data_IF_824851975544
#
_entry.id   IF_824851975544
#
_cell.length_a   1.000
_cell.length_b   1.000
_cell.length_c   1.000
_cell.angle_alpha   90.00
_cell.angle_beta   90.00
_cell.angle_gamma   90.00
#
_symmetry.space_group_name_H-M   'P 1'
#
loop_
_entity.id
_entity.type
_entity.pdbx_description
1 polymer ?
#
# COMPACT_ATOMS: atom_id res chain seq x y z
N UNK A 1 -26.94 11.76 5.77
CA UNK A 1 -26.80 12.56 7.61
C UNK A 1 -28.86 12.32 7.60
N UNK A 2 -28.92 11.93 8.32
CA UNK A 2 -30.60 12.01 8.49
C UNK A 2 -30.32 12.87 9.37
N UNK A 3 -31.13 14.73 9.23
CA UNK A 3 -31.31 15.09 9.67
C UNK A 3 -32.66 15.76 10.30
N UNK A 4 -33.61 14.35 10.69
CA UNK A 4 -34.85 14.65 11.70
C UNK A 4 -34.25 15.22 13.43
N UNK A 5 -34.69 16.37 12.92
CA UNK A 5 -34.21 17.42 14.32
C UNK A 5 -35.14 16.28 16.03
N UNK A 6 -35.93 15.39 15.92
CA UNK A 6 -36.46 14.82 16.67
C UNK A 6 -37.04 13.26 16.07
N UNK A 7 -37.39 12.51 17.00
CA UNK A 7 -37.50 11.09 16.58
C UNK A 7 -39.06 10.47 16.94
N UNK A 8 -39.84 11.81 17.03
CA UNK A 8 -41.31 11.46 17.00
C UNK A 8 -42.31 11.59 15.65
N UNK A 9 -41.48 11.29 14.72
CA UNK A 9 -42.24 11.28 13.39
C UNK A 9 -42.44 9.71 13.27
N UNK A 10 -43.83 9.37 12.92
CA UNK A 10 -43.82 8.44 12.53
C UNK A 10 -43.12 8.12 10.75
N UNK A 11 -42.00 7.03 10.75
CA UNK A 11 -41.84 7.12 9.35
C UNK A 11 -42.17 5.87 8.58
N UNK A 12 -43.15 6.66 7.79
CA UNK A 12 -43.95 6.15 6.74
C UNK A 12 -42.95 5.50 5.07
N UNK A 13 -41.80 5.15 5.73
CA UNK A 13 -40.99 4.48 5.07
C UNK A 13 -41.12 3.36 4.79
N UNK A 14 -41.48 2.21 3.94
CA UNK A 14 -41.41 1.24 3.86
C UNK A 14 -40.34 0.49 2.45
N UNK A 15 -39.22 0.19 3.40
CA UNK A 15 -38.20 -0.38 2.34
C UNK A 15 -38.39 -1.01 1.46
N UNK A 16 -38.53 -0.99 0.19
CA UNK A 16 -38.34 -1.51 -1.01
C UNK A 16 -36.89 -1.86 -1.48
N UNK A 17 -36.54 -3.41 -1.35
CA UNK A 17 -35.47 -3.61 -2.03
C UNK A 17 -35.55 -3.42 -3.32
N UNK A 18 -34.56 -2.87 -4.18
CA UNK A 18 -33.91 -2.56 -5.63
C UNK A 18 -33.64 -3.44 -5.90
N UNK A 19 -34.34 -3.87 -7.30
CA UNK A 19 -34.62 -4.47 -7.82
C UNK A 19 -33.36 -4.73 -8.21
N UNK A 20 -33.18 -6.34 -8.49
CA UNK A 20 -31.47 -6.90 -8.86
C UNK A 20 -31.23 -5.69 -10.15
N UNK A 21 -29.82 -5.01 -10.35
CA UNK A 21 -29.99 -4.54 -11.24
C UNK A 21 -29.44 -5.28 -12.54
N UNK A 22 -29.64 -5.19 -13.73
CA UNK A 22 -29.14 -5.91 -14.56
C UNK A 22 -28.15 -6.36 -14.80
N UNK A 23 -27.49 -7.78 -14.75
CA UNK A 23 -26.47 -8.24 -14.72
C UNK A 23 -25.69 -7.64 -15.71
N UNK A 24 -24.38 -7.21 -15.52
CA UNK A 24 -23.25 -6.77 -17.01
C UNK A 24 -23.62 -7.99 -17.79
N UNK A 25 -24.31 -7.84 -19.14
CA UNK A 25 -24.59 -8.42 -20.20
C UNK A 25 -23.23 -8.62 -20.82
N UNK A 26 -22.13 -8.18 -21.16
CA UNK A 26 -20.95 -7.91 -21.82
C UNK A 26 -20.21 -9.03 -21.61
N UNK A 27 -18.87 -9.61 -22.50
CA UNK A 27 -17.99 -10.62 -22.41
C UNK A 27 -17.23 -9.71 -21.14
N UNK A 28 -17.17 -10.24 -20.27
CA UNK A 28 -16.12 -10.18 -19.08
C UNK A 28 -14.96 -11.12 -19.01
N UNK A 29 -13.50 -10.79 -19.27
CA UNK A 29 -12.48 -11.46 -19.08
C UNK A 29 -12.26 -12.54 -17.92
N UNK A 30 -11.59 -13.67 -18.41
CA UNK A 30 -11.51 -14.69 -17.24
C UNK A 30 -10.48 -14.66 -16.48
N UNK A 31 -9.69 -13.95 -17.73
CA UNK A 31 -8.46 -13.47 -16.61
C UNK A 31 -7.56 -12.20 -17.01
N UNK A 32 -6.45 -11.61 -16.29
CA UNK A 32 -5.74 -10.26 -16.29
C UNK A 32 -4.40 -10.51 -16.64
N UNK A 33 -3.40 -10.12 -17.02
CA UNK A 33 -1.88 -9.14 -16.83
C UNK A 33 -1.37 -9.01 -15.70
N UNK A 34 -0.78 -9.95 -14.60
CA UNK A 34 -0.39 -9.45 -13.42
C UNK A 34 1.16 -10.44 -13.07
N UNK A 35 1.22 -10.12 -11.98
CA UNK A 35 2.49 -10.50 -11.12
C UNK A 35 2.36 -11.77 -10.60
N UNK A 36 2.69 -12.81 -10.55
CA UNK A 36 2.26 -14.07 -9.43
C UNK A 36 3.84 -14.01 -8.47
N UNK A 37 2.79 -13.77 -7.28
CA UNK A 37 3.99 -13.69 -6.35
C UNK A 37 4.52 -15.41 -5.20
N UNK A 38 5.48 -15.12 -4.96
CA UNK A 38 6.15 -16.31 -3.87
C UNK A 38 4.71 -17.30 -3.34
N UNK A 39 4.36 -16.47 -2.73
CA UNK A 39 3.35 -16.78 -1.92
C UNK A 39 1.73 -16.94 -2.88
N UNK A 40 1.93 -17.19 -3.43
CA UNK A 40 0.49 -17.40 -4.63
C UNK A 40 -0.59 -15.80 -4.70
N UNK A 41 -0.13 -14.78 -4.40
CA UNK A 41 -0.68 -13.72 -4.38
C UNK A 41 -0.94 -13.01 -5.64
N UNK A 42 -1.60 -12.89 -6.22
CA UNK A 42 -1.19 -11.72 -7.48
C UNK A 42 -1.30 -10.16 -7.51
N UNK A 43 -0.61 -9.91 -8.26
CA UNK A 43 0.13 -8.32 -8.49
C UNK A 43 -0.60 -7.81 -9.85
N UNK A 44 -1.29 -6.50 -9.61
CA UNK A 44 -1.27 -5.50 -10.98
C UNK A 44 -0.17 -5.29 -11.02
N UNK A 45 0.69 -4.37 -10.00
CA UNK A 45 2.17 -3.85 -10.23
C UNK A 45 3.21 -4.68 -9.56
N UNK A 46 4.36 -3.60 -10.42
CA UNK A 46 5.52 -4.26 -9.56
C UNK A 46 6.51 -3.04 -9.52
N UNK A 47 6.09 -2.29 -8.17
CA UNK A 47 6.93 -1.28 -8.04
C UNK A 47 7.46 -1.55 -7.04
N UNK A 48 8.61 -0.58 -6.84
CA UNK A 48 9.58 -0.14 -6.01
C UNK A 48 9.21 0.83 -4.75
N UNK A 49 8.92 -0.02 -3.42
CA UNK A 49 8.79 1.24 -2.25
C UNK A 49 9.43 1.46 -1.34
N UNK A 50 9.93 2.77 -1.17
CA UNK A 50 10.74 3.04 0.06
C UNK A 50 9.98 3.61 1.30
N UNK A 51 9.42 2.82 2.69
CA UNK A 51 9.03 2.77 3.59
C UNK A 51 9.90 3.63 4.69
N UNK A 52 9.63 4.39 5.72
CA UNK A 52 10.09 4.90 6.08
C UNK A 52 9.58 4.15 7.82
N UNK A 53 10.51 3.85 8.74
CA UNK A 53 10.28 3.25 9.68
C UNK A 53 9.53 4.80 11.48
N UNK A 54 9.81 5.65 10.94
CA UNK A 54 9.42 7.08 11.12
C UNK A 54 9.68 8.19 10.82
N UNK A 55 8.61 8.76 10.71
CA UNK A 55 8.41 10.31 10.54
C UNK A 55 9.51 11.12 10.34
N UNK A 56 10.50 10.90 11.08
CA UNK A 56 12.04 11.55 11.00
C UNK A 56 12.70 11.86 10.01
N UNK A 57 12.20 11.00 8.60
CA UNK A 57 13.72 10.08 7.40
C UNK A 57 12.37 10.76 6.59
N UNK A 58 10.92 10.76 6.74
CA UNK A 58 10.19 11.26 5.68
C UNK A 58 11.12 12.16 4.48
N UNK A 59 11.86 12.98 4.73
CA UNK A 59 12.67 14.15 3.63
C UNK A 59 13.29 13.04 2.52
N UNK A 60 14.44 12.59 3.72
CA UNK A 60 14.95 11.21 2.89
C UNK A 60 14.34 10.55 2.39
N UNK A 61 13.19 9.94 2.82
CA UNK A 61 12.73 9.04 1.77
C UNK A 61 12.40 8.86 0.28
N UNK A 62 11.79 10.73 0.58
CA UNK A 62 11.10 11.40 -0.65
C UNK A 62 12.20 11.31 -1.67
N UNK A 63 13.56 12.00 -1.18
CA UNK A 63 15.16 12.48 -1.74
C UNK A 63 15.65 11.24 -2.63
N UNK A 64 15.24 10.43 -2.01
CA UNK A 64 15.42 8.47 -2.76
C UNK A 64 14.86 8.12 -3.48
N UNK A 65 13.39 8.43 -3.47
CA UNK A 65 12.41 8.08 -4.52
C UNK A 65 12.33 8.72 -5.59
N UNK A 66 12.52 9.90 -5.38
CA UNK A 66 13.01 10.92 -6.61
C UNK A 66 14.05 10.68 -7.27
N UNK A 67 15.18 10.44 -6.58
CA UNK A 67 16.52 10.15 -7.31
C UNK A 67 16.68 8.76 -8.23
N UNK A 68 16.07 7.59 -7.70
CA UNK A 68 16.16 6.49 -7.73
C UNK A 68 14.82 6.17 -8.89
N UNK A 69 13.74 7.26 -9.05
CA UNK A 69 13.19 6.89 -10.32
C UNK A 69 13.94 7.40 -11.60
N UNK A 70 14.61 8.10 -11.35
CA UNK A 70 15.39 8.87 -12.76
C UNK A 70 16.74 8.02 -13.07
N UNK A 71 17.27 7.32 -11.86
CA UNK A 71 18.17 5.88 -12.29
C UNK A 71 18.01 4.40 -12.50
N UNK A 72 15.81 4.34 -11.90
CA UNK A 72 16.49 2.93 -12.08
C UNK A 72 14.62 2.81 -12.57
N UNK A 73 13.91 3.82 -12.60
CA UNK A 73 12.42 3.47 -13.28
C UNK A 73 11.93 3.00 -14.63
N UNK A 74 12.87 2.78 -15.34
CA UNK A 74 12.86 1.72 -16.20
C UNK A 74 13.22 0.43 -16.02
N UNK A 75 12.93 -0.09 -14.85
CA UNK A 75 13.17 -1.67 -14.27
C UNK A 75 12.12 -2.14 -13.74
N UNK A 76 11.20 -1.47 -13.04
CA UNK A 76 9.81 -1.51 -12.25
C UNK A 76 8.09 -0.63 -13.04
N UNK A 77 7.50 -0.89 -12.54
CA UNK A 77 6.32 -0.06 -13.21
C UNK A 77 6.37 0.97 -11.86
N UNK A 78 7.21 1.47 -10.85
CA UNK A 78 7.55 3.02 -10.78
C UNK A 78 7.88 2.76 -8.91
N UNK A 79 8.81 4.23 -9.10
CA UNK A 79 9.29 3.91 -7.33
C UNK A 79 8.59 5.10 -6.47
N UNK A 80 7.89 4.52 -5.31
CA UNK A 80 7.59 5.33 -4.52
C UNK A 80 7.58 5.56 -2.88
N UNK A 81 7.56 6.45 -2.44
CA UNK A 81 8.19 7.05 -1.01
C UNK A 81 6.80 6.56 -0.65
N UNK A 82 6.13 6.11 1.14
CA UNK A 82 5.42 6.56 1.66
C UNK A 82 5.68 6.98 3.11
N UNK A 83 5.69 7.99 3.36
CA UNK A 83 5.86 9.29 4.25
C UNK A 83 3.99 8.94 4.95
N UNK A 84 4.84 8.98 6.22
CA UNK A 84 3.68 8.76 7.36
C UNK A 84 4.14 9.80 8.86
N UNK A 85 3.13 9.35 9.40
CA UNK A 85 3.37 10.63 10.74
C UNK A 85 4.00 9.80 12.48
N UNK A 86 3.92 8.83 12.20
CA UNK A 86 3.88 7.77 13.22
C UNK A 86 5.54 7.26 13.68
N UNK A 87 5.49 6.48 14.31
CA UNK A 87 7.44 5.87 14.30
C UNK A 87 8.04 6.14 15.68
N UNK A 88 7.45 7.35 16.68
CA UNK A 88 7.98 8.06 17.03
C UNK A 88 7.21 8.13 18.33
N UNK A 89 7.59 8.16 19.28
CA UNK A 89 6.91 7.96 21.13
C UNK A 89 5.17 7.88 21.03
N UNK A 90 5.15 6.94 19.78
CA UNK A 90 4.07 6.09 20.25
C UNK A 90 3.66 5.07 21.71
N UNK A 91 3.13 4.82 21.90
CA UNK A 91 2.65 3.61 23.05
C UNK A 91 1.63 2.91 22.83
N UNK A 92 1.91 1.69 23.11
CA UNK A 92 0.57 0.62 23.31
C UNK A 92 -0.26 0.33 22.11
N UNK A 93 -1.32 0.25 22.47
CA UNK A 93 -2.16 -0.03 20.80
C UNK A 93 -1.90 0.79 19.27
N UNK A 94 -1.90 2.49 19.81
CA UNK A 94 -1.22 2.97 18.64
C UNK A 94 0.20 2.49 17.95
N UNK A 95 1.24 2.12 18.77
CA UNK A 95 2.64 1.61 18.26
C UNK A 95 2.17 0.36 17.62
N UNK A 96 1.56 -0.43 18.29
CA UNK A 96 1.08 -2.08 17.86
C UNK A 96 0.79 -1.70 16.44
N UNK A 97 -0.45 -1.08 15.52
CA UNK A 97 -1.04 -0.59 15.00
C UNK A 97 -0.04 -0.44 13.87
N UNK A 98 0.79 0.60 14.29
CA UNK A 98 1.38 1.38 13.61
C UNK A 98 2.46 0.31 12.94
N UNK A 99 2.59 -0.95 13.19
CA UNK A 99 3.89 -1.69 13.55
C UNK A 99 2.97 -2.51 11.95
N UNK A 100 2.22 -3.04 12.97
CA UNK A 100 1.06 -4.33 11.63
C UNK A 100 0.55 -3.38 10.04
N UNK A 101 0.40 -2.23 10.42
CA UNK A 101 -0.01 -1.47 9.31
C UNK A 101 1.25 -1.21 8.04
N UNK A 102 2.56 -0.99 9.06
CA UNK A 102 4.03 -1.16 8.04
C UNK A 102 4.19 -2.17 7.60
N UNK A 103 3.94 -3.25 8.28
CA UNK A 103 4.12 -4.56 7.80
C UNK A 103 3.41 -5.07 7.04
N UNK A 104 1.98 -4.87 6.88
CA UNK A 104 0.97 -5.14 5.80
C UNK A 104 1.09 -4.35 4.47
N UNK A 105 2.11 -3.20 4.35
CA UNK A 105 2.43 -2.78 3.04
C UNK A 105 3.42 -3.39 3.06
N UNK A 106 4.81 -3.23 3.43
CA UNK A 106 5.43 -4.53 3.17
C UNK A 106 5.19 -5.43 2.37
N UNK A 107 4.75 -6.59 3.10
CA UNK A 107 3.81 -7.58 2.42
C UNK A 107 2.79 -6.84 0.92
N UNK A 108 2.43 -6.07 0.55
CA UNK A 108 1.51 -5.77 0.00
C UNK A 108 1.99 -6.46 -1.51
N UNK A 109 1.30 -7.34 -2.66
CA UNK A 109 1.84 -8.17 -3.38
C UNK A 109 2.40 -7.22 -4.70
N UNK A 110 1.50 -5.94 -4.79
CA UNK A 110 2.28 -4.44 -5.58
C UNK A 110 3.82 -4.55 -5.55
N UNK A 111 4.25 -4.12 -4.13
CA UNK A 111 5.47 -3.95 -3.50
C UNK A 111 6.75 -5.36 -4.53
N UNK A 112 6.64 -4.86 -5.49
CA UNK A 112 7.88 -5.88 -6.60
C UNK A 112 8.88 -6.27 -5.70
N UNK A 113 9.74 -4.61 -4.80
CA UNK A 113 10.55 -4.34 -3.97
C UNK A 113 10.10 -3.82 -2.98
N UNK A 114 10.94 -3.48 -1.82
CA UNK A 114 11.01 -2.22 -0.44
C UNK A 114 12.13 -2.45 -0.28
N UNK A 115 12.49 -0.70 0.29
CA UNK A 115 13.73 -0.25 1.33
C UNK A 115 12.91 -0.15 2.02
N UNK A 116 13.23 -0.58 3.37
CA UNK A 116 12.66 -0.34 4.43
C UNK A 116 13.97 1.39 5.32
N UNK A 117 13.57 2.25 6.04
CA UNK A 117 14.57 3.22 6.19
C UNK A 117 14.16 3.62 7.67
N UNK A 118 15.10 3.06 8.56
CA UNK A 118 14.89 3.33 10.20
C UNK A 118 15.52 4.96 9.98
N UNK A 119 15.62 5.65 11.01
CA UNK A 119 16.56 7.19 11.54
C UNK A 119 17.65 6.11 12.45
N UNK A 120 17.33 5.32 13.57
CA UNK A 120 18.03 4.60 14.50
C UNK A 120 18.14 4.43 15.74
N UNK A 121 17.30 5.97 16.50
CA UNK A 121 16.89 6.04 17.31
C UNK A 121 15.35 6.45 17.89
N UNK A 122 14.41 5.95 17.04
CA UNK A 122 13.16 5.89 17.04
C UNK A 122 12.40 4.58 17.77
N UNK A 123 11.46 4.47 18.36
CA UNK A 123 10.67 3.20 19.21
C UNK A 123 10.85 2.39 17.84
N UNK A 124 10.31 2.71 17.12
CA UNK A 124 9.87 1.52 16.26
C UNK A 124 11.18 1.25 15.17
N UNK A 125 12.45 1.39 15.64
CA UNK A 125 13.59 0.81 14.96
C UNK A 125 13.44 -0.97 14.57
N UNK A 126 14.37 -1.33 13.78
CA UNK A 126 14.43 -2.74 13.15
C UNK A 126 14.56 -3.70 14.45
N UNK A 127 14.63 -3.59 15.49
CA UNK A 127 15.02 -4.36 16.49
C UNK A 127 13.49 -4.91 16.65
N UNK A 128 12.81 -3.83 16.88
CA UNK A 128 11.38 -4.03 17.29
C UNK A 128 10.08 -4.31 16.39
N UNK A 129 10.66 -3.38 15.41
CA UNK A 129 9.84 -4.16 13.75
C UNK A 129 10.00 -5.35 12.89
N UNK A 130 11.43 -5.77 12.90
CA UNK A 130 11.10 -7.25 12.43
C UNK A 130 10.69 -8.03 12.67
N UNK A 131 10.86 -8.49 13.95
CA UNK A 131 9.96 -9.46 14.49
C UNK A 131 8.20 -9.30 14.12
N UNK A 132 7.93 -7.76 14.04
CA UNK A 132 6.55 -7.81 13.76
C UNK A 132 6.48 -8.11 12.15
N UNK A 133 7.45 -7.53 11.12
CA UNK A 133 7.59 -8.09 9.78
C UNK A 133 7.48 -9.39 9.72
N UNK A 134 8.10 -10.30 10.03
CA UNK A 134 8.47 -11.60 10.40
C UNK A 134 9.35 -12.24 9.18
N UNK A 135 9.32 -13.02 7.99
CA UNK A 135 9.73 -13.87 7.26
C UNK A 135 9.58 -12.79 6.38
N UNK A 136 11.05 -12.62 5.24
CA UNK A 136 11.15 -11.58 4.11
C UNK A 136 11.91 -12.51 3.18
N UNK A 137 11.97 -12.23 2.04
CA UNK A 137 13.11 -12.13 1.04
C UNK A 137 13.64 -10.98 1.31
N UNK A 138 15.11 -11.27 1.69
CA UNK A 138 16.17 -10.18 1.81
C UNK A 138 16.87 -9.92 0.10
N UNK A 139 16.33 -10.34 -0.93
CA UNK A 139 16.62 -10.17 -2.24
C UNK A 139 16.01 -9.28 -2.59
N UNK A 140 14.98 -8.51 -1.88
CA UNK A 140 13.66 -7.80 -2.10
C UNK A 140 13.45 -6.89 -1.17
N UNK A 141 13.59 -6.84 0.19
CA UNK A 141 13.52 -5.98 0.97
C UNK A 141 14.73 -6.04 1.60
N UNK A 142 15.30 -5.00 1.92
CA UNK A 142 16.52 -4.50 1.98
C UNK A 142 16.14 -3.30 3.23
N UNK A 143 17.32 -3.17 4.29
CA UNK A 143 17.05 -2.02 5.35
C UNK A 143 18.21 -1.60 5.51
N UNK A 144 18.00 -0.07 5.80
CA UNK A 144 18.47 1.07 5.91
C UNK A 144 19.01 1.60 7.19
N UNK A 145 20.14 1.84 8.19
CA UNK A 145 19.91 2.89 9.50
C UNK A 145 20.02 3.89 8.79
N UNK A 146 19.94 5.45 8.87
CA UNK A 146 20.78 6.70 8.60
C UNK A 146 21.90 6.81 9.03
N UNK A 147 21.80 6.64 10.77
CA UNK A 147 22.93 7.28 11.64
C UNK A 147 23.88 6.68 11.66
N UNK A 148 23.42 4.85 11.04
CA UNK A 148 24.76 3.99 10.98
C UNK A 148 25.74 4.26 9.28
N UNK A 149 25.37 5.48 8.82
CA UNK A 149 25.98 5.34 7.07
C UNK A 149 27.31 6.23 7.32
N UNK A 150 27.78 5.68 7.08
CA UNK A 150 29.52 6.72 6.98
C UNK A 150 29.50 7.36 5.58
N UNK A 151 28.92 8.56 5.49
CA UNK A 151 28.97 9.62 4.58
C UNK A 151 27.38 9.65 3.95
N UNK A 152 27.24 9.73 2.71
CA UNK A 152 25.52 10.27 2.35
C UNK A 152 25.01 8.72 2.36
N UNK A 153 23.69 8.88 3.20
CA UNK A 153 22.62 8.16 3.67
C UNK A 153 21.56 7.96 2.35
N UNK A 154 21.83 8.99 1.47
CA UNK A 154 20.95 8.83 -0.16
C UNK A 154 21.91 8.16 -1.15
N UNK A 155 22.79 8.23 -1.04
CA UNK A 155 24.06 7.37 -1.81
C UNK A 155 23.70 6.09 -1.64
N UNK A 156 23.72 5.28 -0.18
CA UNK A 156 23.97 4.40 0.19
C UNK A 156 22.76 3.70 0.02
N UNK A 157 21.14 4.40 -0.25
CA UNK A 157 20.11 4.01 -0.18
C UNK A 157 19.77 3.85 -1.20
N UNK A 158 20.22 4.42 -2.25
CA UNK A 158 20.18 4.43 -4.02
C UNK A 158 21.24 3.19 -4.60
N UNK A 159 22.16 2.59 -3.84
CA UNK A 159 22.75 1.57 -4.26
C UNK A 159 21.67 0.06 -3.64
N UNK A 160 21.18 -0.07 -2.12
CA UNK A 160 20.45 -0.78 -1.96
C UNK A 160 19.20 -0.70 -3.05
N UNK A 161 18.18 0.23 -3.45
CA UNK A 161 16.96 0.11 -4.18
C UNK A 161 18.17 -0.04 -5.62
N UNK A 162 18.86 0.27 -5.96
CA UNK A 162 19.54 -0.60 -7.52
C UNK A 162 19.57 -2.13 -7.48
N UNK A 163 20.26 -2.85 -6.56
CA UNK A 163 19.87 -4.19 -6.09
C UNK A 163 18.44 -4.32 -6.13
N UNK A 164 17.82 -3.99 -5.44
CA UNK A 164 16.21 -4.60 -5.64
C UNK A 164 15.56 -4.15 -7.07
N UNK A 165 16.17 -3.52 -7.49
CA UNK A 165 15.83 -2.83 -8.83
C UNK A 165 15.93 -4.33 -10.15
N UNK A 166 17.50 -4.46 -9.70
CA UNK A 166 17.77 -5.95 -10.30
C UNK A 166 17.04 -7.17 -10.21
N UNK A 167 16.55 -7.11 -8.97
CA UNK A 167 15.81 -8.31 -8.61
C UNK A 167 14.26 -8.19 -8.88
N UNK A 168 13.84 -6.71 -9.13
CA UNK A 168 12.37 -6.50 -9.56
C UNK A 168 12.47 -6.68 -11.17
N UNK A 169 13.32 -6.32 -11.73
CA UNK A 169 13.71 -6.42 -13.47
C UNK A 169 12.87 -7.75 -13.62
N UNK A 170 13.67 -8.68 -13.09
CA UNK A 170 13.41 -9.93 -13.19
C UNK A 170 11.72 -10.69 -13.35
N UNK A 171 10.47 -9.58 -13.12
CA UNK A 171 9.68 -10.32 -12.78
C UNK A 171 8.93 -10.01 -14.36
N UNK A 172 8.13 -10.98 -14.64
CA UNK A 172 7.28 -11.03 -15.78
C UNK A 172 6.24 -11.04 -15.76
N UNK A 173 4.90 -10.60 -16.15
CA UNK A 173 3.56 -9.98 -16.61
C UNK A 173 3.57 -11.79 -17.56
N UNK A 174 2.18 -12.53 -16.19
CA UNK A 174 1.60 -13.03 -17.00
C UNK A 174 0.08 -13.59 -16.88
N UNK A 175 -0.49 -14.25 -17.17
CA UNK A 175 -2.01 -14.52 -17.20
C UNK A 175 -2.29 -15.11 -15.83
N UNK A 176 -3.47 -14.33 -15.33
CA UNK A 176 -3.91 -14.61 -13.66
C UNK A 176 -5.40 -14.54 -14.17
N UNK A 177 -5.85 -15.51 -13.44
CA UNK A 177 -7.59 -15.58 -13.42
C UNK A 177 -7.99 -14.15 -12.23
N UNK A 178 -9.14 -13.67 -13.34
CA UNK A 178 -9.63 -12.55 -12.54
C UNK A 178 -9.98 -12.65 -10.77
N UNK A 179 -10.34 -14.09 -10.64
CA UNK A 179 -10.75 -14.45 -9.06
C UNK A 179 -9.59 -14.22 -8.42
N UNK A 180 -8.28 -13.97 -8.67
CA UNK A 180 -7.26 -13.07 -7.78
C UNK A 180 -7.38 -11.87 -7.30
N UNK A 181 -8.10 -11.16 -8.30
CA UNK A 181 -8.15 -9.92 -8.49
C UNK A 181 -8.99 -9.49 -6.68
N UNK A 182 -8.24 -8.53 -6.11
CA UNK A 182 -8.63 -8.00 -4.68
C UNK A 182 -8.84 -6.27 -5.11
N UNK A 183 -10.34 -5.49 -5.02
CA UNK A 183 -10.55 -4.65 -5.34
C UNK A 183 -11.43 -3.44 -3.90
N UNK A 184 -10.28 -2.91 -3.75
CA UNK A 184 -11.08 -1.95 -2.32
C UNK A 184 -11.28 -0.81 -2.79
N UNK A 185 -12.91 -0.57 -1.46
CA UNK A 185 -13.03 0.93 -2.07
C UNK A 185 -12.57 1.72 -0.61
N UNK A 186 -12.65 2.95 -1.09
CA UNK A 186 -12.98 3.98 -0.22
C UNK A 186 -13.74 4.98 -0.31
N UNK A 187 -13.89 5.07 0.86
CA UNK A 187 -14.51 6.55 1.12
C UNK A 187 -13.87 8.11 1.07
N UNK A 188 -13.78 8.90 0.04
CA UNK A 188 -13.05 10.14 0.65
C UNK A 188 -13.78 11.11 1.38
N UNK A 189 -14.67 11.72 1.33
CA UNK A 189 -15.27 12.88 1.50
C UNK A 189 -16.85 12.71 1.51
N UNK A 190 -17.76 12.50 2.28
CA UNK A 190 -19.65 12.28 2.44
C UNK A 190 -20.33 13.28 2.23
N UNK A 191 -20.48 13.70 1.10
CA UNK A 191 -21.58 14.52 0.65
C UNK A 191 -22.60 13.78 0.41
N UNK A 192 -23.68 15.31 0.33
CA UNK A 192 -25.09 14.46 0.11
C UNK A 192 -25.56 13.73 -1.48
N UNK A 193 -24.68 13.64 -2.67
CA UNK A 193 -24.50 13.06 -3.76
C UNK A 193 -23.86 12.16 -4.16
N UNK A 194 -22.99 11.35 -2.96
CA UNK A 194 -22.57 10.35 -2.93
C UNK A 194 -23.37 9.26 -3.00
N UNK A 195 -24.49 9.58 -1.43
CA UNK A 195 -25.76 8.50 -1.49
C UNK A 195 -26.35 8.09 -2.55
N UNK A 196 -26.62 8.96 -3.58
CA UNK A 196 -27.89 9.09 -4.75
C UNK A 196 -26.55 8.35 -6.23
N UNK A 197 -25.21 8.71 -6.21
CA UNK A 197 -24.40 8.54 -7.18
C UNK A 197 -23.35 7.15 -6.91
N UNK A 198 -21.70 7.94 -6.31
CA UNK A 198 -20.65 7.33 -6.04
C UNK A 198 -21.25 5.96 -5.22
N UNK A 199 -21.86 5.51 -4.27
CA UNK A 199 -22.30 4.30 -3.66
C UNK A 199 -23.32 3.39 -4.08
N UNK A 200 -24.14 4.27 -4.54
CA UNK A 200 -24.91 2.77 -6.05
C UNK A 200 -24.07 2.20 -6.83
N UNK A 201 -22.85 2.84 -7.50
CA UNK A 201 -21.82 2.26 -8.26
C UNK A 201 -21.19 1.87 -7.70
N UNK A 202 -20.71 2.28 -6.97
CA UNK A 202 -19.71 1.06 -6.14
C UNK A 202 -19.94 -0.52 -5.50
N UNK A 203 -21.81 0.24 -5.30
CA UNK A 203 -22.33 -1.11 -4.78
C UNK A 203 -22.58 -2.40 -6.26
N UNK A 204 -22.89 -1.58 -7.66
CA UNK A 204 -22.99 -2.36 -8.71
C UNK A 204 -21.46 -2.94 -9.27
N UNK A 205 -20.61 -2.48 -8.76
CA UNK A 205 -19.13 -3.16 -9.14
C UNK A 205 -18.35 -4.21 -8.26
N UNK A 206 -18.99 -4.24 -6.69
CA UNK A 206 -18.97 -4.95 -5.59
C UNK A 206 -19.76 -6.22 -6.21
#
# INVERSE_FOLDING_TARGET
HNMATNLEGVLDYTYEPVSPRQKCTGILPDTFMGYLRADGRAAIRNEIWIIPTVSCVNTTVNIIAEQARTLYGDKCDGIFAYPHNAGCSQLGDDFDTTQKLLSAIVHHPNAGGVLLVSLGCENNDFDHFLPVLGDYDRSRIKCLITQNVEGDEVEEALKLVGEIAEETAKDVRQELPVSKLKIGFKCGGSDAFSGITANPLCGTIA
#
